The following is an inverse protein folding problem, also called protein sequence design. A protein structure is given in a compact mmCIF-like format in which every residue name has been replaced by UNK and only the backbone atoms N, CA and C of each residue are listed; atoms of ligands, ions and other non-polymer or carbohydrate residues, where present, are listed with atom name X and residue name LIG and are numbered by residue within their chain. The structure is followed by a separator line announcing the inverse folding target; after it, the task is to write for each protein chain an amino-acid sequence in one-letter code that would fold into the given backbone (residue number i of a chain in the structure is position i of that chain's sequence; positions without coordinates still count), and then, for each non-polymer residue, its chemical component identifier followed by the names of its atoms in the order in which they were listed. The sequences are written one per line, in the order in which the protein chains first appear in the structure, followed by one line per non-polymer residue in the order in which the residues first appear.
data_IF_880832056146
#
_entry.id   IF_880832056146
#
_cell.length_a   1.000
_cell.length_b   1.000
_cell.length_c   1.000
_cell.angle_alpha   90.00
_cell.angle_beta   90.00
_cell.angle_gamma   90.00
#
_symmetry.space_group_name_H-M   'P 1'
#
loop_
_entity.id
_entity.type
_entity.pdbx_description
1 polymer ?
#
# COMPACT_ATOMS: atom_id res chain seq x y z
N UNK A 1 -19.52 -26.52 13.17
CA UNK A 1 -18.74 -24.84 12.98
C UNK A 1 -18.12 -24.61 13.11
N UNK A 2 -17.35 -25.33 13.82
CA UNK A 2 -15.48 -24.90 13.06
C UNK A 2 -15.00 -24.35 12.40
N UNK A 3 -15.48 -25.37 10.85
CA UNK A 3 -14.91 -25.47 9.64
C UNK A 3 -15.10 -24.39 9.12
N UNK A 4 -16.53 -23.86 8.92
CA UNK A 4 -17.33 -22.64 8.62
C UNK A 4 -16.59 -21.60 9.47
N UNK A 5 -15.97 -21.16 10.34
CA UNK A 5 -15.27 -20.18 11.10
C UNK A 5 -13.82 -20.38 10.85
N UNK A 6 -13.52 -20.98 10.60
CA UNK A 6 -11.95 -21.02 10.10
C UNK A 6 -12.17 -21.00 8.76
N UNK A 7 -12.85 -21.37 7.62
CA UNK A 7 -13.00 -20.80 6.57
C UNK A 7 -13.36 -19.56 6.68
N UNK A 8 -14.06 -18.23 7.02
CA UNK A 8 -14.47 -17.27 7.08
C UNK A 8 -13.11 -16.36 7.63
N UNK A 9 -12.03 -16.99 8.30
CA UNK A 9 -11.14 -16.22 8.87
C UNK A 9 -9.97 -16.68 7.69
N UNK A 10 -9.55 -17.75 6.83
CA UNK A 10 -9.25 -17.64 5.77
C UNK A 10 -9.41 -17.00 4.68
N UNK A 11 -10.49 -16.64 4.61
CA UNK A 11 -10.71 -15.69 3.52
C UNK A 11 -10.49 -14.14 4.18
N UNK A 12 -10.61 -14.02 5.06
CA UNK A 12 -10.02 -12.60 5.55
C UNK A 12 -8.62 -12.37 5.50
N UNK A 13 -7.65 -13.57 6.24
CA UNK A 13 -6.55 -13.11 5.99
C UNK A 13 -6.00 -13.53 4.56
N UNK A 14 -6.31 -14.01 3.59
CA UNK A 14 -6.21 -14.08 2.16
C UNK A 14 -7.07 -12.69 1.61
N UNK A 15 -8.25 -12.17 2.00
CA UNK A 15 -8.06 -10.83 1.52
C UNK A 15 -6.86 -9.55 2.05
N UNK A 16 -6.16 -9.98 3.05
CA UNK A 16 -5.42 -8.59 3.74
C UNK A 16 -4.28 -9.17 2.64
N UNK A 17 -3.76 -10.20 2.41
CA UNK A 17 -2.83 -10.38 1.66
C UNK A 17 -2.92 -10.08 0.14
N UNK A 18 -4.03 -10.22 -0.66
CA UNK A 18 -4.36 -9.64 -1.79
C UNK A 18 -4.50 -8.44 -1.57
N UNK A 19 -4.73 -7.51 -0.61
CA UNK A 19 -4.50 -6.05 -0.54
C UNK A 19 -2.97 -5.69 -0.54
N UNK A 20 -2.12 -6.16 0.52
CA UNK A 20 -0.87 -5.65 0.67
C UNK A 20 0.06 -6.25 -1.29
N UNK A 21 -0.76 -6.77 -1.76
CA UNK A 21 0.00 -7.16 -3.29
C UNK A 21 -0.40 -6.37 -4.12
N UNK A 22 -2.09 -5.64 -4.17
CA UNK A 22 -2.24 -5.01 -4.38
C UNK A 22 -1.68 -3.35 -4.46
N UNK A 23 -1.74 -3.30 -3.59
CA UNK A 23 -0.58 -2.16 -2.76
C UNK A 23 0.54 -2.04 -3.32
N UNK A 24 1.15 -2.94 -2.90
CA UNK A 24 2.62 -3.28 -4.20
C UNK A 24 2.93 -2.95 -5.23
N UNK A 25 2.11 -2.96 -6.10
CA UNK A 25 1.43 -3.01 -7.66
C UNK A 25 1.88 -1.76 -7.70
N UNK A 26 0.58 -0.89 -6.98
CA UNK A 26 0.72 0.75 -7.30
C UNK A 26 1.91 1.23 -6.59
N UNK A 27 2.59 1.15 -5.77
CA UNK A 27 4.12 1.49 -5.59
C UNK A 27 4.88 1.08 -6.53
N UNK A 28 4.86 -0.06 -7.11
CA UNK A 28 6.18 -0.41 -7.97
C UNK A 28 5.88 0.58 -9.15
N UNK A 29 4.16 0.62 -9.86
CA UNK A 29 4.03 1.95 -10.98
C UNK A 29 4.44 3.40 -10.60
N UNK A 30 4.52 4.01 -9.58
CA UNK A 30 4.87 4.70 -8.80
C UNK A 30 5.95 5.33 -8.53
N UNK A 31 6.95 4.01 -8.48
CA UNK A 31 8.11 4.45 -8.54
C UNK A 31 8.77 4.19 -10.38
N UNK A 32 8.13 3.25 -11.00
CA UNK A 32 8.61 3.47 -12.20
C UNK A 32 8.29 5.03 -12.86
N UNK A 33 6.99 5.52 -12.41
CA UNK A 33 6.95 6.60 -12.70
C UNK A 33 7.76 8.12 -12.38
N UNK A 34 8.21 7.97 -11.32
CA UNK A 34 8.87 8.57 -10.71
C UNK A 34 10.29 8.55 -11.79
N UNK A 35 11.04 7.69 -12.09
CA UNK A 35 12.26 7.40 -13.02
C UNK A 35 11.77 7.80 -14.19
N UNK A 36 10.45 7.68 -14.53
CA UNK A 36 10.13 8.06 -16.25
C UNK A 36 10.72 9.85 -15.95
N UNK A 37 9.79 10.42 -15.20
CA UNK A 37 10.03 11.46 -14.70
C UNK A 37 11.51 11.97 -14.91
N UNK A 38 12.36 11.66 -13.97
CA UNK A 38 13.62 12.31 -14.24
C UNK A 38 14.36 11.65 -15.68
N UNK A 39 14.05 11.48 -16.76
CA UNK A 39 14.23 10.99 -18.17
C UNK A 39 13.39 11.77 -18.69
N UNK A 40 12.23 12.36 -19.22
CA UNK A 40 11.71 13.24 -19.41
C UNK A 40 10.05 14.23 -19.07
N UNK A 41 11.05 15.81 -18.74
CA UNK A 41 9.79 16.44 -17.96
C UNK A 41 9.08 16.38 -18.21
N UNK A 42 7.46 15.75 -18.02
CA UNK A 42 6.11 15.38 -18.30
C UNK A 42 5.20 16.11 -17.21
N UNK A 43 4.82 17.04 -17.24
CA UNK A 43 3.47 17.76 -16.15
C UNK A 43 2.28 16.47 -15.85
N UNK A 44 2.02 15.70 -16.75
CA UNK A 44 1.22 14.91 -17.06
C UNK A 44 1.73 13.59 -16.56
N UNK A 45 3.06 13.31 -16.44
CA UNK A 45 3.85 12.01 -15.18
C UNK A 45 3.85 12.64 -13.84
N UNK A 46 3.65 13.74 -13.23
CA UNK A 46 3.67 14.08 -12.08
C UNK A 46 2.25 14.07 -11.69
N UNK A 47 1.72 14.63 -12.29
CA UNK A 47 0.54 14.28 -11.65
C UNK A 47 -0.37 13.01 -11.60
N UNK A 48 0.25 12.16 -13.11
CA UNK A 48 -0.30 10.59 -12.24
C UNK A 48 0.65 10.46 -11.16
N UNK A 49 1.88 10.47 -10.59
CA UNK A 49 2.27 10.15 -9.86
C UNK A 49 1.46 10.22 -8.45
N UNK A 50 1.25 11.65 -8.53
CA UNK A 50 0.19 12.15 -7.13
C UNK A 50 -1.19 11.76 -7.23
N UNK A 51 -1.56 11.18 -8.46
CA UNK A 51 -3.00 10.70 -8.07
C UNK A 51 -3.25 9.08 -7.73
N UNK A 52 -1.56 8.13 -7.95
CA UNK A 52 -1.18 7.13 -7.50
C UNK A 52 -1.32 6.93 -6.27
N UNK A 53 -0.37 7.74 -5.72
CA UNK A 53 0.29 8.50 -4.01
C UNK A 53 -1.80 8.37 -3.82
N UNK A 54 -2.61 8.85 -3.84
CA UNK A 54 -3.87 8.87 -3.56
C UNK A 54 -4.46 7.36 -3.43
N UNK A 55 -4.54 6.57 -4.27
CA UNK A 55 -4.26 5.62 -4.09
C UNK A 55 -3.56 4.58 -3.43
N UNK A 56 -2.71 4.52 -3.22
CA UNK A 56 -1.93 3.84 -2.56
C UNK A 56 -1.94 4.73 -0.64
N UNK A 57 -2.72 6.04 -0.32
CA UNK A 57 -3.21 6.33 0.61
C UNK A 57 -4.15 5.72 1.18
N UNK A 58 -5.02 5.64 0.20
CA UNK A 58 -6.65 4.92 0.50
C UNK A 58 -6.05 3.56 0.55
N UNK A 59 -5.68 2.59 0.01
CA UNK A 59 -5.26 1.51 0.44
C UNK A 59 -4.61 1.04 1.67
N UNK A 60 -3.86 1.83 2.18
CA UNK A 60 -2.94 1.60 3.33
C UNK A 60 -4.42 1.91 4.71
N UNK A 61 -5.13 2.81 3.96
CA UNK A 61 -6.49 3.19 5.08
C UNK A 61 -7.41 1.54 5.67
N UNK A 62 -7.12 0.88 4.15
CA UNK A 62 -8.41 0.22 3.81
C UNK A 62 -7.57 -1.54 4.50
N UNK A 63 -6.43 -1.18 4.20
CA UNK A 63 -5.53 -3.00 4.98
C UNK A 63 -5.87 -2.38 6.37
N UNK A 64 -5.28 -1.28 7.30
CA UNK A 64 -5.45 -0.71 8.48
C UNK A 64 -6.76 -1.49 9.53
N UNK A 65 -7.89 -1.05 8.47
CA UNK A 65 -8.78 -1.18 9.40
C UNK A 65 -9.68 -2.15 8.57
N UNK A 66 -9.40 -3.26 7.90
CA UNK A 66 -9.83 -4.30 7.97
C UNK A 66 -9.00 -5.29 8.55
N UNK A 67 -7.74 -5.03 8.71
CA UNK A 67 -6.58 -6.02 9.81
C UNK A 67 -6.88 -6.04 11.06
N UNK A 68 -7.44 -4.35 11.59
CA UNK A 68 -8.16 -3.88 13.16
C UNK A 68 -9.02 -4.77 13.45
N UNK A 69 -10.16 -4.60 12.27
CA UNK A 69 -11.44 -5.47 12.32
C UNK A 69 -11.44 -7.14 12.74
N UNK A 70 -10.53 -7.32 12.13
CA UNK A 70 -10.13 -8.75 12.08
C UNK A 70 -9.57 -9.42 12.96
N UNK A 71 -8.44 -8.49 13.77
CA UNK A 71 -8.29 -8.76 15.04
C UNK A 71 -9.21 -8.44 16.16
N UNK A 72 -10.09 -7.64 16.03
CA UNK A 72 -11.09 -7.84 16.84
C UNK A 72 -11.92 -8.53 17.16
N UNK A 73 -12.18 -9.33 16.01
CA UNK A 73 -13.39 -10.06 15.49
C UNK A 73 -12.63 -11.60 16.14
N UNK A 74 -11.90 -11.87 15.73
CA UNK A 74 -11.24 -13.37 15.23
C UNK A 74 -10.34 -13.72 16.58
N UNK A 75 -9.94 -12.60 17.25
CA UNK A 75 -8.97 -12.96 18.27
C UNK A 75 -7.87 -13.84 17.91
N UNK A 76 -6.90 -13.84 16.72
CA UNK A 76 -5.97 -14.94 16.23
C UNK A 76 -5.07 -14.82 17.37
N UNK A 77 -4.39 -16.56 17.13
CA UNK A 77 -3.57 -16.63 17.83
C UNK A 77 -1.71 -16.92 17.14
N UNK A 78 -0.93 -16.53 17.79
CA UNK A 78 0.47 -16.96 17.50
C UNK A 78 0.72 -16.34 15.99
N UNK A 79 0.37 -17.48 15.06
CA UNK A 79 1.41 -17.41 13.36
C UNK A 79 -0.02 -16.26 13.03
N UNK A 80 -0.92 -16.84 12.86
CA UNK A 80 -2.40 -15.49 11.91
C UNK A 80 -2.29 -14.65 13.02
N UNK A 81 -1.61 -14.18 14.00
CA UNK A 81 -1.46 -12.96 14.78
C UNK A 81 -0.32 -12.16 14.40
N UNK A 82 0.45 -12.77 14.32
CA UNK A 82 1.63 -12.35 13.57
C UNK A 82 1.62 -11.80 12.15
N UNK A 83 1.24 -12.58 11.23
CA UNK A 83 0.68 -12.22 10.00
C UNK A 83 -0.24 -11.10 9.64
N UNK A 84 -1.20 -10.50 10.49
CA UNK A 84 -2.21 -9.63 10.79
C UNK A 84 -1.15 -8.28 10.82
N UNK A 85 -0.34 -8.61 11.85
CA UNK A 85 0.27 -7.35 12.55
C UNK A 85 2.02 -6.85 11.08
N UNK A 86 2.45 -7.83 10.86
CA UNK A 86 3.07 -7.64 9.80
C UNK A 86 2.44 -6.97 8.44
N UNK A 87 1.20 -7.40 8.41
CA UNK A 87 0.09 -6.84 6.78
C UNK A 87 0.42 -5.38 7.10
N UNK A 88 -0.29 -4.90 8.36
CA UNK A 88 -0.02 -3.63 8.44
C UNK A 88 1.27 -2.89 8.85
N UNK A 89 1.75 -3.42 9.09
CA UNK A 89 4.00 -2.84 8.92
C UNK A 89 3.98 -2.38 7.91
N UNK A 90 3.69 -4.14 6.97
CA UNK A 90 4.02 -3.57 5.25
C UNK A 90 3.15 -2.34 4.81
N UNK A 91 1.54 -2.31 5.05
CA UNK A 91 1.25 -1.65 4.68
C UNK A 91 1.64 0.35 4.39
N UNK A 92 1.94 0.08 6.10
CA UNK A 92 2.51 1.77 6.57
C UNK A 92 4.32 1.95 5.71
N UNK A 93 4.70 1.06 5.13
CA UNK A 93 5.82 0.77 5.49
C UNK A 93 5.86 1.06 3.59
N UNK A 94 4.65 0.82 3.21
CA UNK A 94 4.76 0.90 1.34
C UNK A 94 4.35 2.36 1.00
N UNK A 95 3.58 2.82 2.22
CA UNK A 95 2.83 4.07 2.11
C UNK A 95 3.93 5.03 2.49
N UNK A 96 5.02 4.90 3.18
CA UNK A 96 6.23 5.71 3.33
C UNK A 96 6.99 6.14 1.96
N UNK A 97 7.38 4.58 1.60
CA UNK A 97 7.81 4.27 0.32
C UNK A 97 6.84 5.04 -0.74
N UNK A 98 5.73 4.93 -0.62
CA UNK A 98 5.41 6.30 -1.83
C UNK A 98 5.45 7.76 -1.59
N UNK A 99 5.07 8.14 -0.19
CA UNK A 99 5.52 9.47 0.32
C UNK A 99 7.04 9.63 -0.41
N UNK A 100 8.41 8.78 -0.36
CA UNK A 100 9.48 9.58 -0.69
C UNK A 100 9.42 9.39 -2.20
N UNK A 101 8.68 8.50 -2.84
CA UNK A 101 8.63 8.88 -4.37
C UNK A 101 8.23 10.08 -4.72
N UNK A 102 6.91 10.26 -4.66
CA UNK A 102 6.38 11.91 -4.48
C UNK A 102 7.32 12.71 -4.04
N UNK A 103 8.38 12.66 -3.27
CA UNK A 103 9.04 13.92 -2.42
C UNK A 103 10.28 13.97 -3.57
N UNK A 104 10.61 12.71 -4.42
CA UNK A 104 11.62 12.63 -5.62
C UNK A 104 11.15 13.22 -6.60
N UNK A 105 9.84 12.98 -7.13
CA UNK A 105 8.86 13.76 -8.06
C UNK A 105 9.29 15.26 -8.17
N UNK A 106 8.19 15.84 -7.19
CA UNK A 106 8.92 17.00 -6.57
C UNK A 106 9.82 17.76 -6.77
N UNK A 107 11.00 17.55 -6.39
CA UNK A 107 12.32 17.54 -5.94
C UNK A 107 12.70 17.53 -7.50
N UNK A 108 12.49 16.99 -8.46
CA UNK A 108 13.15 16.63 -9.74
C UNK A 108 12.34 17.80 -10.44
N UNK A 109 10.94 18.35 -10.43
CA UNK A 109 9.98 19.70 -11.18
C UNK A 109 10.68 21.11 -10.38
N UNK A 110 11.53 20.94 -9.22
CA UNK A 110 12.06 21.98 -8.86
C UNK A 110 13.49 22.37 -9.57
N UNK A 111 14.06 21.44 -9.56
CA UNK A 111 15.26 21.45 -10.48
C UNK A 111 14.77 21.57 -11.81
N UNK A 112 14.37 21.31 -12.63
CA UNK A 112 13.63 22.00 -13.76
C UNK A 112 13.18 23.56 -13.61
N UNK A 113 12.83 23.76 -12.84
CA UNK A 113 12.58 25.41 -12.92
C UNK A 113 13.40 25.97 -12.91
N UNK A 114 14.73 25.81 -12.14
CA UNK A 114 15.73 26.37 -11.94
C UNK A 114 16.54 26.26 -13.11
#
# INVERSE_FOLDING_TARGET
MDKHIVTNYDNDLEYIKNMIIEMGVLLEKQMFQAVELIKVSNKEVNLNIIETEKKIDISEKKIREFATNTLSKRQPLADDLRKIIVSIKLATTFERIGDHSTNIANRIEIAKVV
#
